data_IF_554457508043
#
_entry.id   IF_554457508043
#
_cell.length_a   1.000
_cell.length_b   1.000
_cell.length_c   1.000
_cell.angle_alpha   90.00
_cell.angle_beta   90.00
_cell.angle_gamma   90.00
#
_symmetry.space_group_name_H-M   'P 1'
#
loop_
_entity.id
_entity.type
_entity.pdbx_description
1 polymer ?
#
# COMPACT_ATOMS: atom_id res chain seq x y z
N UNK A 1 -10.30 59.10 -26.63
CA UNK A 1 -10.99 58.45 -26.57
C UNK A 1 -10.46 57.05 -25.78
N UNK A 2 -11.04 56.82 -24.36
CA UNK A 2 -10.89 55.51 -23.54
C UNK A 2 -11.39 54.27 -24.41
N UNK A 3 -10.41 53.31 -24.77
CA UNK A 3 -11.07 52.30 -25.06
C UNK A 3 -11.55 51.05 -24.34
N UNK A 4 -12.99 50.74 -24.81
CA UNK A 4 -13.92 49.64 -23.66
C UNK A 4 -13.07 48.60 -23.21
N UNK A 5 -12.74 48.98 -21.65
CA UNK A 5 -11.71 47.88 -20.99
C UNK A 5 -12.97 46.52 -20.40
N UNK A 6 -14.30 46.58 -20.76
CA UNK A 6 -15.25 45.57 -20.36
C UNK A 6 -14.95 44.91 -21.30
N UNK A 7 -14.59 45.00 -23.02
CA UNK A 7 -14.79 43.62 -24.19
C UNK A 7 -13.83 42.78 -23.82
N UNK A 8 -12.76 43.88 -23.64
CA UNK A 8 -11.13 43.07 -23.07
C UNK A 8 -11.26 41.72 -22.12
N UNK A 9 -11.68 42.03 -21.20
CA UNK A 9 -12.00 41.53 -19.71
C UNK A 9 -12.86 40.03 -20.38
N UNK A 10 -14.10 40.17 -20.94
CA UNK A 10 -14.96 39.16 -21.37
C UNK A 10 -14.36 38.09 -22.17
N UNK A 11 -13.39 38.67 -23.68
CA UNK A 11 -12.85 38.19 -24.01
C UNK A 11 -11.77 37.10 -23.49
N UNK A 12 -11.04 37.86 -22.11
CA UNK A 12 -10.13 37.07 -21.72
C UNK A 12 -10.95 36.06 -20.62
N UNK A 13 -11.65 36.37 -20.48
CA UNK A 13 -12.64 35.41 -19.67
C UNK A 13 -13.04 34.30 -20.60
N UNK A 14 -13.50 34.29 -21.47
CA UNK A 14 -14.01 33.45 -22.25
C UNK A 14 -13.10 32.35 -22.60
N UNK A 15 -11.83 33.23 -23.30
CA UNK A 15 -10.34 32.33 -23.48
C UNK A 15 -9.78 31.49 -22.36
N UNK A 16 -10.15 31.95 -21.30
CA UNK A 16 -9.82 30.91 -20.06
C UNK A 16 -10.60 29.87 -19.61
N UNK A 17 -11.88 30.21 -20.08
CA UNK A 17 -13.02 29.28 -19.72
C UNK A 17 -13.07 28.00 -20.90
N UNK A 18 -12.61 28.39 -22.37
CA UNK A 18 -12.21 27.73 -23.41
C UNK A 18 -10.96 26.29 -22.95
N UNK A 19 -9.93 27.36 -22.39
CA UNK A 19 -8.99 26.32 -22.02
C UNK A 19 -8.84 25.45 -20.87
N UNK A 20 -9.98 26.18 -20.03
CA UNK A 20 -10.20 25.19 -19.06
C UNK A 20 -10.99 23.61 -19.20
N UNK A 21 -11.84 24.30 -20.20
CA UNK A 21 -12.80 22.83 -21.05
C UNK A 21 -11.96 21.89 -21.61
N UNK A 22 -11.14 22.66 -22.38
CA UNK A 22 -9.68 21.82 -23.29
C UNK A 22 -8.83 21.24 -22.44
N UNK A 23 -8.62 21.32 -21.32
CA UNK A 23 -7.97 20.84 -20.32
C UNK A 23 -8.78 19.48 -19.09
N UNK A 24 -9.61 19.88 -19.33
CA UNK A 24 -10.96 18.80 -18.49
C UNK A 24 -11.28 17.80 -19.51
N UNK A 25 -11.43 18.27 -21.14
CA UNK A 25 -11.64 17.17 -21.96
C UNK A 25 -10.49 16.25 -22.17
N UNK A 26 -9.36 16.82 -22.39
CA UNK A 26 -8.32 16.30 -22.16
C UNK A 26 -7.82 15.20 -21.22
N UNK A 27 -7.74 15.78 -19.86
CA UNK A 27 -7.67 14.92 -18.66
C UNK A 27 -8.90 13.38 -18.59
N UNK A 28 -10.13 13.70 -18.71
CA UNK A 28 -10.83 13.16 -18.95
C UNK A 28 -10.65 11.54 -20.24
N UNK A 29 -10.22 12.30 -21.36
CA UNK A 29 -9.26 11.59 -22.44
C UNK A 29 -8.33 10.29 -22.13
N UNK A 30 -7.21 11.31 -21.55
CA UNK A 30 -6.80 10.31 -21.30
C UNK A 30 -6.58 9.60 -19.61
N UNK A 31 -7.51 9.85 -18.78
CA UNK A 31 -8.17 8.87 -17.92
C UNK A 31 -9.01 7.69 -18.35
N UNK A 32 -9.54 8.03 -19.38
CA UNK A 32 -10.13 7.22 -20.25
C UNK A 32 -9.69 5.78 -20.71
N UNK A 33 -8.75 6.39 -21.55
CA UNK A 33 -7.63 5.39 -22.15
C UNK A 33 -7.04 4.97 -21.21
N UNK A 34 -6.42 5.60 -19.69
CA UNK A 34 -5.58 4.26 -18.88
C UNK A 34 -6.50 3.75 -18.29
N UNK A 35 -7.69 3.81 -17.95
CA UNK A 35 -8.69 2.69 -17.49
C UNK A 35 -8.95 1.63 -18.33
N UNK A 36 -8.76 1.59 -19.83
CA UNK A 36 -8.84 0.78 -21.04
C UNK A 36 -7.81 0.13 -20.76
N UNK A 37 -6.59 0.43 -20.47
CA UNK A 37 -5.65 -0.16 -20.32
C UNK A 37 -5.79 -1.20 -19.70
N UNK A 38 -6.03 -0.64 -18.41
CA UNK A 38 -6.19 -1.46 -17.23
C UNK A 38 -7.52 -2.27 -17.01
N UNK A 39 -8.26 -2.52 -17.49
CA UNK A 39 -9.58 -3.08 -17.93
C UNK A 39 -9.25 -4.37 -17.96
N UNK A 40 -8.29 -4.90 -18.55
CA UNK A 40 -7.85 -6.80 -18.43
C UNK A 40 -7.83 -7.01 -17.38
N UNK A 41 -6.60 -6.59 -16.75
CA UNK A 41 -6.78 -6.44 -15.60
C UNK A 41 -7.65 -6.85 -14.55
N UNK A 42 -8.31 -5.83 -14.19
CA UNK A 42 -9.35 -5.32 -13.60
C UNK A 42 -10.20 -6.70 -13.68
N UNK A 43 -10.70 -6.95 -14.88
CA UNK A 43 -11.66 -8.25 -14.73
C UNK A 43 -11.01 -9.14 -14.29
N UNK A 44 -9.80 -9.67 -14.45
CA UNK A 44 -9.16 -10.81 -13.78
C UNK A 44 -9.04 -10.64 -12.43
N UNK A 45 -9.06 -9.69 -11.73
CA UNK A 45 -9.08 -9.51 -10.22
C UNK A 45 -10.46 -9.61 -9.95
N UNK A 46 -11.00 -8.97 -10.76
CA UNK A 46 -13.22 -9.19 -10.59
C UNK A 46 -13.22 -10.71 -10.39
N UNK A 47 -13.19 -11.45 -11.41
CA UNK A 47 -13.69 -12.84 -11.18
C UNK A 47 -13.09 -13.60 -10.80
N UNK A 48 -11.73 -13.46 -9.84
CA UNK A 48 -11.39 -14.00 -8.50
C UNK A 48 -12.34 -13.89 -7.49
N UNK A 49 -12.06 -12.13 -7.70
CA UNK A 49 -12.74 -11.75 -6.36
C UNK A 49 -14.42 -12.37 -6.09
N UNK A 50 -15.24 -12.63 -7.32
CA UNK A 50 -16.42 -12.68 -7.04
C UNK A 50 -16.57 -14.57 -7.44
N UNK A 51 -15.65 -15.48 -7.51
CA UNK A 51 -15.18 -16.42 -7.44
C UNK A 51 -14.92 -16.75 -5.88
N UNK A 52 -13.65 -15.59 -5.11
CA UNK A 52 -14.30 -15.87 -3.46
C UNK A 52 -15.39 -15.35 -3.00
N UNK A 53 -15.99 -14.00 -3.13
CA UNK A 53 -17.14 -14.36 -2.08
C UNK A 53 -18.31 -15.37 -2.47
N UNK A 54 -18.38 -16.16 -3.68
CA UNK A 54 -19.32 -17.23 -3.53
C UNK A 54 -18.44 -18.17 -2.64
N UNK A 55 -17.31 -18.42 -2.60
CA UNK A 55 -16.57 -19.65 -1.96
C UNK A 55 -16.77 -19.76 -0.25
N UNK A 56 -16.35 -18.27 0.22
CA UNK A 56 -15.65 -17.01 1.27
C UNK A 56 -16.42 -16.26 1.93
N UNK A 57 -17.41 -16.15 1.36
CA UNK A 57 -18.09 -14.50 1.98
C UNK A 57 -17.87 -14.32 3.19
N UNK A 58 -18.50 -15.10 4.09
CA UNK A 58 -18.42 -15.70 5.13
C UNK A 58 -17.39 -15.40 6.04
N UNK A 59 -16.31 -15.79 5.76
CA UNK A 59 -14.87 -15.58 5.99
C UNK A 59 -14.42 -14.20 6.10
N UNK A 60 -14.79 -13.94 4.84
CA UNK A 60 -14.53 -12.60 4.53
C UNK A 60 -15.08 -11.72 5.33
N UNK A 61 -16.15 -11.53 5.49
CA UNK A 61 -17.04 -10.70 6.64
C UNK A 61 -15.94 -11.32 7.94
N UNK A 62 -16.28 -12.47 8.24
CA UNK A 62 -15.56 -12.19 9.92
C UNK A 62 -14.17 -11.43 9.59
N UNK A 63 -13.15 -11.64 8.72
CA UNK A 63 -11.69 -10.96 8.29
C UNK A 63 -12.55 -9.38 8.79
N UNK A 64 -13.69 -8.81 8.34
CA UNK A 64 -14.12 -7.40 8.47
C UNK A 64 -14.17 -6.78 9.90
N UNK A 65 -15.27 -7.94 10.61
CA UNK A 65 -15.18 -7.82 11.58
C UNK A 65 -14.73 -7.72 12.71
N UNK A 66 -13.53 -9.07 12.63
CA UNK A 66 -12.12 -8.79 13.46
C UNK A 66 -11.19 -7.63 13.63
N UNK A 67 -11.03 -6.77 11.51
CA UNK A 67 -10.62 -5.74 11.29
C UNK A 67 -11.36 -4.52 12.54
N UNK A 68 -12.35 -4.65 12.25
CA UNK A 68 -13.64 -3.39 12.91
C UNK A 68 -13.01 -3.56 14.60
N UNK A 69 -12.91 -4.83 15.18
CA UNK A 69 -12.55 -5.28 16.64
C UNK A 69 -10.93 -4.85 16.93
N UNK A 70 -10.05 -5.02 16.22
CA UNK A 70 -8.80 -4.44 16.38
C UNK A 70 -8.32 -2.97 16.22
N UNK A 71 -8.93 -2.37 15.62
CA UNK A 71 -8.98 -1.33 14.94
C UNK A 71 -9.72 -0.37 15.88
N UNK A 72 -10.75 -0.38 16.96
CA UNK A 72 -11.62 -0.08 17.98
C UNK A 72 -10.66 -0.27 18.93
N UNK A 73 -10.05 -1.28 19.71
CA UNK A 73 -9.35 -2.25 20.73
C UNK A 73 -8.53 -1.05 20.79
N UNK A 74 -7.79 -0.52 19.83
CA UNK A 74 -6.21 0.10 19.53
C UNK A 74 -6.84 1.49 19.28
N UNK A 75 -7.90 1.69 19.38
CA UNK A 75 -8.19 3.06 19.47
C UNK A 75 -7.78 4.01 17.91
N UNK A 76 -8.04 3.33 16.88
CA UNK A 76 -7.21 3.95 15.53
C UNK A 76 -8.44 4.55 15.07
N UNK A 77 -9.57 4.20 15.32
CA UNK A 77 -10.91 4.67 14.73
C UNK A 77 -11.03 6.31 15.08
N UNK A 78 -10.18 7.10 16.53
CA UNK A 78 -10.56 8.31 17.18
C UNK A 78 -10.04 9.31 16.39
N UNK A 79 -9.47 9.42 15.27
CA UNK A 79 -9.18 10.80 14.34
C UNK A 79 -9.87 11.17 13.22
N UNK A 80 -10.79 11.52 13.21
CA UNK A 80 -11.82 11.94 12.29
C UNK A 80 -11.01 12.46 11.38
N UNK A 81 -9.82 12.69 10.60
CA UNK A 81 -8.98 13.33 9.93
C UNK A 81 -8.18 12.16 8.77
N UNK A 82 -9.19 12.25 7.85
CA UNK A 82 -8.73 11.54 6.29
C UNK A 82 -7.51 11.31 6.08
N UNK A 83 -5.97 11.80 6.83
CA UNK A 83 -5.23 11.57 6.43
C UNK A 83 -4.01 11.01 7.48
N UNK A 84 -3.56 9.54 6.43
CA UNK A 84 -2.68 8.78 7.18
C UNK A 84 -1.50 8.90 8.29
N UNK A 85 -1.28 7.73 8.39
CA UNK A 85 -0.24 8.10 9.63
C UNK A 85 1.44 8.54 9.16
N UNK A 86 1.87 9.70 9.63
CA UNK A 86 3.26 9.80 9.74
C UNK A 86 4.40 9.14 9.89
N UNK A 87 5.19 10.03 9.10
CA UNK A 87 7.39 9.42 9.62
C UNK A 87 7.07 10.35 10.20
N UNK A 88 7.86 10.36 11.79
CA UNK A 88 8.03 11.21 12.88
C UNK A 88 9.10 11.36 13.23
N UNK A 89 9.87 11.72 13.29
CA UNK A 89 11.50 11.75 14.10
C UNK A 89 10.96 11.55 15.93
N UNK A 90 12.18 11.50 16.42
CA UNK A 90 11.92 11.04 17.60
C UNK A 90 11.75 12.08 18.90
N UNK A 91 11.81 13.25 18.45
CA UNK A 91 11.38 14.52 19.25
C UNK A 91 9.59 14.51 18.72
N UNK A 92 8.97 13.46 17.45
CA UNK A 92 7.38 13.72 17.25
C UNK A 92 7.42 15.11 16.51
N UNK A 93 8.52 15.45 15.84
CA UNK A 93 8.58 16.39 14.56
C UNK A 93 8.19 15.50 13.02
N UNK A 94 7.57 15.89 12.28
CA UNK A 94 7.72 15.05 11.18
C UNK A 94 9.08 15.18 9.99
N UNK A 95 9.19 13.72 9.69
CA UNK A 95 10.46 13.89 9.08
C UNK A 95 9.80 14.65 7.57
N UNK A 96 11.31 15.09 7.18
CA UNK A 96 10.99 16.25 6.16
C UNK A 96 12.37 16.57 5.45
N UNK A 97 12.95 15.11 5.10
CA UNK A 97 13.88 14.67 3.80
C UNK A 97 14.17 13.44 3.74
N UNK A 98 14.09 13.08 2.61
CA UNK A 98 14.26 11.83 2.06
C UNK A 98 15.32 11.18 2.50
N UNK A 99 16.84 11.59 3.07
CA UNK A 99 17.84 11.08 3.43
C UNK A 99 18.29 10.52 4.66
N UNK A 100 16.90 11.13 5.50
CA UNK A 100 16.79 10.84 6.96
C UNK A 100 15.70 9.98 6.76
N UNK A 101 14.61 9.46 6.18
CA UNK A 101 13.74 8.72 5.83
C UNK A 101 14.70 7.29 5.54
N UNK A 102 15.63 7.42 4.61
CA UNK A 102 16.19 5.94 4.11
C UNK A 102 17.42 6.01 4.92
N UNK A 103 18.04 6.33 5.59
CA UNK A 103 19.09 5.86 6.82
C UNK A 103 18.04 5.52 7.69
N UNK A 104 16.89 5.78 8.47
CA UNK A 104 16.58 5.01 9.02
C UNK A 104 15.67 3.80 8.16
N UNK A 105 15.79 3.78 7.37
CA UNK A 105 14.74 2.28 6.22
C UNK A 105 15.76 1.05 6.22
N UNK A 106 17.19 1.83 6.14
CA UNK A 106 18.40 0.81 5.81
C UNK A 106 18.60 0.41 7.42
N UNK A 107 18.63 1.09 8.06
CA UNK A 107 19.06 0.12 9.38
C UNK A 107 17.79 -1.01 10.15
N UNK A 108 16.71 -0.63 9.64
CA UNK A 108 15.38 -1.21 10.04
C UNK A 108 14.86 -2.62 9.33
N UNK A 109 15.48 -2.70 7.58
CA UNK A 109 15.04 -2.72 6.88
C UNK A 109 15.47 -5.26 7.19
N UNK A 110 16.74 -5.12 7.92
CA UNK A 110 16.27 -6.38 8.06
C UNK A 110 15.59 -6.63 9.58
N UNK A 111 15.71 -6.16 10.25
CA UNK A 111 14.81 -6.24 11.37
C UNK A 111 13.81 -6.77 10.96
N UNK A 112 12.82 -5.95 10.39
CA UNK A 112 11.37 -6.08 9.42
C UNK A 112 11.46 -7.47 8.79
N UNK A 113 12.57 -8.01 8.24
CA UNK A 113 12.03 -9.17 7.59
C UNK A 113 12.50 -10.08 8.62
N UNK A 114 13.23 -10.55 9.83
CA UNK A 114 13.15 -11.03 10.75
C UNK A 114 11.96 -11.49 11.44
N UNK A 115 11.13 -10.07 11.93
CA UNK A 115 9.94 -10.33 12.41
C UNK A 115 8.80 -10.66 11.28
N UNK A 116 9.25 -10.51 10.02
CA UNK A 116 7.76 -10.74 9.42
C UNK A 116 8.44 -12.37 8.46
N UNK A 117 9.51 -12.86 8.68
CA UNK A 117 9.53 -14.26 8.47
C UNK A 117 9.41 -14.95 9.89
N UNK A 118 9.19 -14.69 11.02
CA UNK A 118 8.68 -15.43 12.37
C UNK A 118 7.26 -15.31 12.14
N UNK A 119 6.65 -13.90 11.69
CA UNK A 119 5.29 -14.40 11.61
C UNK A 119 4.26 -15.40 10.84
N UNK A 120 5.60 -15.07 9.54
CA UNK A 120 5.33 -16.40 8.31
C UNK A 120 5.09 -17.98 8.75
N UNK A 121 6.26 -18.10 9.99
CA UNK A 121 6.86 -19.37 10.50
C UNK A 121 5.30 -19.36 11.22
N UNK A 122 4.68 -19.11 11.80
CA UNK A 122 3.97 -18.93 13.05
C UNK A 122 2.54 -19.28 12.19
N UNK A 123 2.51 -18.75 11.01
CA UNK A 123 0.93 -18.44 10.39
C UNK A 123 0.92 -18.98 9.15
N UNK A 124 1.69 -20.09 8.66
CA UNK A 124 1.68 -20.66 7.53
C UNK A 124 2.08 -19.67 6.40
N UNK A 125 2.56 -18.69 6.63
CA UNK A 125 2.67 -17.38 5.73
C UNK A 125 3.85 -18.28 4.51
N UNK A 126 3.52 -17.45 3.04
CA UNK A 126 4.25 -17.87 2.30
C UNK A 126 5.24 -16.53 1.43
N UNK A 127 6.48 -16.82 0.92
CA UNK A 127 7.23 -15.84 0.52
C UNK A 127 7.77 -15.82 -1.16
N UNK A 128 8.07 -15.21 -1.89
CA UNK A 128 8.49 -15.23 -3.10
C UNK A 128 10.17 -15.98 -3.21
N UNK A 129 9.77 -16.89 -3.74
CA UNK A 129 11.53 -18.24 -3.72
C UNK A 129 12.81 -17.28 -4.30
N UNK A 130 13.85 -16.98 -3.89
CA UNK A 130 15.26 -16.71 -4.52
C UNK A 130 15.23 -17.98 -5.78
N UNK A 131 15.32 -18.77 -5.30
CA UNK A 131 15.25 -20.13 -6.57
C UNK A 131 14.28 -20.42 -8.05
N UNK A 132 13.47 -19.51 -7.68
CA UNK A 132 12.46 -19.55 -8.84
C UNK A 132 11.93 -18.20 -8.51
N UNK A 133 12.68 -17.02 -9.35
CA UNK A 133 11.98 -15.43 -9.31
C UNK A 133 10.69 -15.43 -10.27
N UNK A 134 10.39 -16.45 -11.31
CA UNK A 134 9.31 -16.37 -12.08
C UNK A 134 8.50 -16.31 -10.70
N UNK A 135 7.29 -14.96 -11.35
CA UNK A 135 5.62 -14.84 -9.94
C UNK A 135 5.16 -15.88 -9.67
N UNK A 136 4.77 -16.44 -8.67
CA UNK A 136 3.72 -17.55 -8.60
C UNK A 136 4.46 -18.83 -8.20
N UNK A 137 6.21 -18.60 -8.21
CA UNK A 137 6.86 -19.98 -6.94
C UNK A 137 6.91 -19.30 -5.64
N UNK A 138 6.05 -19.60 -4.71
CA UNK A 138 6.05 -19.27 -2.99
C UNK A 138 7.10 -20.26 -2.10
N UNK A 139 7.44 -20.16 -1.11
CA UNK A 139 8.64 -20.63 -0.01
C UNK A 139 7.53 -20.86 1.02
N UNK A 140 7.02 -21.89 1.72
CA UNK A 140 6.23 -21.89 3.27
C UNK A 140 7.12 -21.92 4.08
N UNK A 141 7.32 -20.85 4.81
CA UNK A 141 8.36 -19.95 6.11
C UNK A 141 8.40 -21.26 6.90
N UNK A 142 7.20 -22.25 7.12
CA UNK A 142 7.50 -23.45 8.23
C UNK A 142 7.93 -24.60 7.87
N UNK A 143 7.97 -24.83 6.58
CA UNK A 143 8.22 -25.91 5.77
C UNK A 143 9.71 -26.39 6.21
N UNK A 144 9.84 -27.33 6.76
CA UNK A 144 11.49 -27.99 6.99
C UNK A 144 12.10 -27.68 5.79
N UNK A 145 13.40 -27.22 6.25
CA UNK A 145 14.52 -26.85 5.51
C UNK A 145 14.74 -25.54 4.34
N UNK A 146 13.10 -24.54 4.67
CA UNK A 146 12.83 -23.30 4.10
C UNK A 146 13.99 -22.66 5.33
N UNK A 147 14.32 -21.96 4.61
CA UNK A 147 15.30 -20.20 5.79
C UNK A 147 14.70 -19.21 4.89
N UNK A 148 15.12 -18.28 5.61
CA UNK A 148 14.49 -16.78 5.61
C UNK A 148 15.93 -16.14 3.98
N UNK A 149 17.14 -16.92 4.36
CA UNK A 149 17.87 -16.93 2.74
C UNK A 149 17.17 -17.38 1.77
N UNK A 150 16.22 -18.39 1.55
CA UNK A 150 15.65 -18.23 0.42
C UNK A 150 14.44 -17.72 0.14
N UNK A 151 14.54 -16.80 0.86
CA UNK A 151 13.36 -15.75 0.50
C UNK A 151 13.76 -14.59 -0.65
N UNK A 152 13.15 -13.88 -2.09
CA UNK A 152 13.64 -13.14 -2.55
C UNK A 152 12.72 -11.59 -1.51
N UNK A 153 13.50 -11.67 -1.12
CA UNK A 153 12.80 -9.77 0.09
C UNK A 153 12.85 -8.89 -0.93
N UNK A 154 11.71 -8.13 -0.60
CA UNK A 154 11.71 -6.67 -1.25
C UNK A 154 12.61 -5.98 -1.00
N UNK A 155 13.36 -5.15 -1.74
CA UNK A 155 14.72 -4.17 -0.93
C UNK A 155 13.53 -2.65 -1.13
N UNK A 156 14.66 -1.87 -0.03
CA UNK A 156 13.74 -0.23 0.43
C UNK A 156 13.46 0.17 -0.90
N UNK A 157 12.27 0.97 -1.39
CA UNK A 157 11.83 1.49 -2.56
C UNK A 157 12.76 2.44 -2.68
N UNK A 158 13.16 2.62 -4.14
CA UNK A 158 13.59 3.46 -5.04
C UNK A 158 13.60 4.57 -4.56
N UNK A 159 14.67 5.53 -4.69
CA UNK A 159 14.32 7.30 -4.28
C UNK A 159 13.78 7.86 -5.20
N UNK A 160 14.23 7.36 -6.83
CA UNK A 160 13.00 7.67 -8.17
C UNK A 160 11.89 7.35 -7.83
N UNK A 161 11.10 6.74 -6.90
CA UNK A 161 9.90 6.34 -6.98
C UNK A 161 9.48 6.97 -5.82
N UNK A 162 10.28 7.22 -4.67
CA UNK A 162 9.66 8.06 -3.26
C UNK A 162 9.61 9.44 -3.82
N UNK A 163 10.14 9.91 -4.35
CA UNK A 163 10.06 11.31 -5.30
C UNK A 163 8.65 11.39 -5.92
N UNK A 164 8.51 10.61 -7.30
CA UNK A 164 7.56 10.38 -8.06
C UNK A 164 6.22 10.08 -6.97
N UNK A 165 6.59 9.44 -6.31
CA UNK A 165 5.14 9.49 -5.02
C UNK A 165 4.86 10.54 -4.16
N UNK A 166 5.95 10.98 -3.89
CA UNK A 166 5.45 12.53 -2.97
C UNK A 166 5.31 13.81 -3.37
N UNK A 167 5.84 14.22 -4.50
CA UNK A 167 5.42 15.02 -5.16
C UNK A 167 3.91 15.09 -5.92
N UNK A 168 3.18 13.59 -6.42
CA UNK A 168 1.92 13.40 -7.12
C UNK A 168 0.92 13.31 -5.64
N UNK A 169 1.46 12.41 -4.51
CA UNK A 169 0.08 12.25 -3.35
C UNK A 169 0.36 13.03 -2.42
N UNK A 170 1.67 13.63 -1.76
CA UNK A 170 1.98 14.07 -0.70
C UNK A 170 2.05 15.60 -0.66
N UNK A 171 2.25 16.15 -1.89
CA UNK A 171 2.43 17.85 -1.65
C UNK A 171 3.87 18.03 -1.66
N UNK A 172 4.91 17.04 -2.12
CA UNK A 172 6.01 17.42 -1.43
C UNK A 172 6.55 16.82 0.25
N UNK A 173 5.34 16.68 0.72
CA UNK A 173 5.65 16.54 1.99
C UNK A 173 6.07 14.94 2.40
N UNK A 174 7.54 14.46 2.49
CA UNK A 174 8.35 13.27 3.18
C UNK A 174 7.34 12.46 3.89
N UNK A 175 6.89 12.91 4.89
CA UNK A 175 6.25 12.57 6.48
C UNK A 175 4.91 11.78 5.83
N UNK A 176 4.56 11.51 4.95
CA UNK A 176 3.42 10.53 4.47
C UNK A 176 4.05 9.63 3.65
N UNK A 177 5.31 9.35 3.48
CA UNK A 177 5.62 8.03 2.95
C UNK A 177 6.16 6.87 3.64
N UNK A 178 5.22 5.71 4.06
CA UNK A 178 5.22 4.72 5.47
C UNK A 178 4.93 3.88 4.00
N UNK A 179 6.12 3.57 3.00
CA UNK A 179 5.81 2.58 2.73
C UNK A 179 7.62 2.34 1.76
N UNK A 180 8.56 2.86 2.35
CA UNK A 180 9.96 3.04 2.06
C UNK A 180 10.53 1.93 2.38
N UNK A 181 10.53 1.28 3.56
CA UNK A 181 10.13 -0.51 3.97
C UNK A 181 9.38 -1.06 3.75
N UNK A 182 8.79 -2.17 3.37
CA UNK A 182 8.33 -2.62 3.29
C UNK A 182 8.33 -3.98 2.82
N UNK A 183 7.10 -5.36 3.53
CA UNK A 183 7.35 -6.46 2.82
C UNK A 183 5.78 -7.32 2.52
N UNK A 184 5.94 -8.62 1.96
CA UNK A 184 4.48 -8.90 1.93
C UNK A 184 4.56 -10.78 2.73
N UNK A 185 3.52 -10.76 2.98
CA UNK A 185 3.40 -12.40 3.25
C UNK A 185 1.82 -12.39 2.47
N UNK A 186 2.22 -14.01 1.81
CA UNK A 186 1.28 -13.93 0.91
C UNK A 186 0.34 -15.41 1.44
N UNK A 187 -0.43 -15.84 1.63
CA UNK A 187 -1.27 -17.05 1.84
C UNK A 187 -2.42 -17.85 1.25
N UNK A 188 -2.99 -19.07 1.00
CA UNK A 188 -3.62 -19.98 0.55
C UNK A 188 -4.86 -19.19 0.72
N UNK A 189 -5.53 -19.66 2.18
CA UNK A 189 -6.31 -19.52 2.62
C UNK A 189 -6.62 -17.94 3.77
N UNK A 190 -7.73 -17.65 3.81
CA UNK A 190 -8.16 -16.10 4.29
C UNK A 190 -8.02 -16.73 6.14
N UNK A 191 -8.65 -17.56 6.34
CA UNK A 191 -7.87 -17.90 8.09
C UNK A 191 -6.56 -17.88 8.31
N UNK A 192 -5.45 -18.32 7.55
CA UNK A 192 -4.07 -17.85 7.70
C UNK A 192 -3.77 -16.58 7.66
N UNK A 193 -4.47 -15.83 6.68
CA UNK A 193 -4.18 -14.10 6.82
C UNK A 193 -4.96 -13.87 8.28
N UNK A 194 -5.96 -13.75 8.87
CA UNK A 194 -6.99 -13.62 10.13
C UNK A 194 -5.88 -14.07 11.43
N UNK A 195 -5.47 -15.14 11.24
CA UNK A 195 -4.40 -15.69 11.97
C UNK A 195 -2.80 -14.52 12.51
N UNK A 196 -2.77 -13.97 11.27
CA UNK A 196 -1.60 -13.29 10.89
C UNK A 196 -2.02 -11.98 11.27
N UNK A 197 -2.94 -11.48 10.85
CA UNK A 197 -3.25 -10.50 11.45
C UNK A 197 -3.29 -10.18 13.32
N UNK A 198 -4.04 -11.20 13.65
CA UNK A 198 -4.15 -11.34 15.13
C UNK A 198 -2.64 -11.34 16.04
N UNK A 199 -1.78 -12.01 15.42
CA UNK A 199 -0.27 -12.17 15.21
C UNK A 199 0.46 -11.25 15.53
N UNK A 200 0.46 -10.35 14.79
CA UNK A 200 0.80 -8.83 14.31
C UNK A 200 0.35 -7.91 15.41
N UNK A 201 -0.85 -8.04 15.24
CA UNK A 201 -1.34 -6.90 16.44
C UNK A 201 -1.12 -7.41 17.89
N UNK A 202 -1.00 -8.88 18.28
CA UNK A 202 -0.75 -8.73 19.37
C UNK A 202 0.75 -9.37 19.67
N UNK A 203 1.86 -8.88 19.00
CA UNK A 203 3.52 -8.68 19.18
C UNK A 203 3.51 -7.27 19.95
N UNK A 204 4.38 -7.80 21.02
CA UNK A 204 4.42 -6.86 22.02
C UNK A 204 5.56 -5.37 21.23
N UNK A 205 6.28 -6.15 20.41
CA UNK A 205 7.17 -4.86 19.97
C UNK A 205 6.57 -4.38 18.67
N UNK A 206 5.51 -4.12 18.53
CA UNK A 206 4.78 -3.99 17.46
C UNK A 206 3.54 -2.84 17.68
N UNK A 207 3.58 -1.57 17.00
CA UNK A 207 3.08 -0.40 17.14
C UNK A 207 2.37 -0.51 16.48
N UNK A 208 0.84 -1.10 15.80
CA UNK A 208 0.10 -0.60 14.49
C UNK A 208 -0.41 0.57 14.85
N UNK A 209 0.01 1.40 13.62
CA UNK A 209 -0.67 3.05 13.25
C UNK A 209 -1.70 2.42 12.13
N UNK A 210 -2.05 1.92 11.27
CA UNK A 210 -3.35 2.09 10.87
C UNK A 210 -3.09 0.84 10.10
N UNK A 211 -4.56 0.00 9.42
CA UNK A 211 -4.91 -0.81 9.07
C UNK A 211 -6.12 -0.88 7.66
N UNK A 212 -5.48 -1.04 6.47
CA UNK A 212 -6.22 -1.05 5.64
C UNK A 212 -6.96 -2.12 4.60
N UNK A 213 -8.00 -2.29 4.85
CA UNK A 213 -8.65 -3.81 4.62
C UNK A 213 -9.41 -3.50 3.35
N UNK A 214 -8.71 -3.68 2.21
CA UNK A 214 -9.35 -4.07 0.88
C UNK A 214 -10.04 -4.89 0.17
N UNK A 215 -9.82 -6.06 1.42
CA UNK A 215 -10.79 -7.60 1.28
C UNK A 215 -11.80 -7.24 1.85
N UNK A 216 -12.57 -5.77 2.02
CA UNK A 216 -13.73 -5.96 2.71
C UNK A 216 -14.59 -6.00 1.21
N UNK A 217 -15.71 -7.21 1.06
CA UNK A 217 -16.79 -6.93 0.24
C UNK A 217 -17.34 -5.62 0.13
N UNK A 218 -17.39 -4.76 0.52
CA UNK A 218 -18.04 -3.51 0.46
C UNK A 218 -16.88 -2.34 -0.13
N UNK A 219 -15.99 -2.95 0.16
CA UNK A 219 -15.09 -1.72 -0.66
C UNK A 219 -14.77 -2.00 -2.11
N UNK A 220 -14.76 -0.95 -2.96
CA UNK A 220 -15.01 -0.38 -4.18
C UNK A 220 -13.42 -0.94 -4.70
N UNK A 221 -13.17 -1.76 -5.61
CA UNK A 221 -11.71 -1.47 -6.46
C UNK A 221 -11.47 -0.93 -7.26
N UNK A 222 -11.69 -0.23 -7.53
CA UNK A 222 -11.72 0.88 -8.79
C UNK A 222 -9.94 1.57 -8.98
N UNK A 223 -10.31 2.09 -7.85
CA UNK A 223 -8.58 2.89 -7.21
C UNK A 223 -7.78 1.92 -7.35
N UNK A 224 -7.80 0.78 -7.69
CA UNK A 224 -7.00 -0.59 -7.64
C UNK A 224 -6.60 -1.36 -8.79
N UNK A 225 -7.50 -1.18 -9.59
CA UNK A 225 -7.62 -1.69 -10.78
C UNK A 225 -7.81 -3.01 -10.51
N UNK A 226 -8.18 -3.32 -9.30
CA UNK A 226 -9.42 -4.83 -8.81
C UNK A 226 -8.30 -5.20 -7.85
N UNK A 227 -7.20 -4.82 -8.05
CA UNK A 227 -6.10 -5.29 -6.42
C UNK A 227 -6.37 -5.05 -5.42
N UNK A 228 -6.44 -6.41 -4.40
CA UNK A 228 -6.73 -6.69 -2.83
C UNK A 228 -5.91 -6.99 -2.11
N UNK A 229 -6.17 -6.60 -0.72
CA UNK A 229 -4.92 -7.20 0.41
C UNK A 229 -5.38 -6.67 1.71
N UNK A 230 -4.68 -7.08 2.87
CA UNK A 230 -4.94 -6.20 3.81
C UNK A 230 -3.68 -5.88 3.99
N UNK A 231 -3.51 -4.10 4.03
CA UNK A 231 -2.45 -3.57 4.64
C UNK A 231 -1.97 -2.86 5.61
N UNK A 232 -1.04 -2.99 6.42
CA UNK A 232 -1.06 -2.54 7.28
C UNK A 232 0.18 -1.09 7.58
N UNK A 233 0.09 -0.31 8.34
CA UNK A 233 1.27 0.45 8.80
C UNK A 233 1.54 -0.04 10.34
N UNK A 234 2.81 -0.32 10.22
CA UNK A 234 3.15 -0.70 11.77
C UNK A 234 4.89 -0.06 12.43
N UNK A 235 5.15 0.28 13.34
CA UNK A 235 6.41 0.83 13.90
C UNK A 235 7.06 -0.39 14.76
N UNK A 236 8.26 -0.55 14.95
CA UNK A 236 8.99 -1.43 15.01
C UNK A 236 10.07 -1.09 16.71
N UNK A 237 9.29 -1.15 17.84
CA UNK A 237 9.05 -0.28 18.94
C UNK A 237 9.81 -1.36 20.16
N UNK A 238 11.29 -1.47 19.82
CA UNK A 238 11.72 -2.17 20.84
C UNK A 238 13.03 -0.99 21.44
N UNK A 239 13.66 -1.47 22.49
CA UNK A 239 14.85 -0.78 23.30
C UNK A 239 15.95 -0.32 22.21
N UNK A 240 16.00 -1.67 21.33
CA UNK A 240 17.20 -1.63 19.98
C UNK A 240 16.78 -0.49 19.12
N UNK A 241 15.50 -0.11 18.70
CA UNK A 241 15.27 0.93 17.32
C UNK A 241 14.84 1.81 18.53
N UNK A 242 14.35 2.19 19.81
CA UNK A 242 14.83 3.52 20.12
C UNK A 242 16.10 3.69 20.46
N UNK A 243 16.83 3.11 20.73
CA UNK A 243 18.52 3.99 20.57
C UNK A 243 18.84 3.92 19.58
N UNK A 244 18.49 3.32 18.27
CA UNK A 244 19.03 3.52 16.91
C UNK A 244 18.58 4.93 16.15
N UNK A 245 17.33 5.35 16.86
CA UNK A 245 16.61 6.67 16.67
C UNK A 245 15.42 6.20 15.33
N UNK A 246 14.90 4.81 15.27
CA UNK A 246 14.05 4.18 14.61
C UNK A 246 12.66 4.02 14.93
N UNK A 247 12.46 3.99 16.17
CA UNK A 247 11.30 3.48 16.91
C UNK A 247 10.13 4.14 16.54
N UNK A 248 10.08 5.28 15.65
CA UNK A 248 9.25 6.45 15.17
C UNK A 248 9.03 5.84 13.68
N UNK A 249 9.98 5.37 13.06
CA UNK A 249 9.71 4.91 11.41
C UNK A 249 8.42 3.55 11.07
N UNK A 250 7.89 4.16 10.32
CA UNK A 250 6.72 3.26 9.58
C UNK A 250 6.94 2.33 9.01
N UNK A 251 6.35 0.94 8.43
CA UNK A 251 7.19 0.04 7.54
C UNK A 251 5.56 -0.17 7.32
N UNK A 252 5.47 -0.78 6.18
CA UNK A 252 4.41 -1.26 5.75
C UNK A 252 4.07 -2.58 5.39
N UNK A 253 3.26 -3.46 5.75
CA UNK A 253 3.16 -4.76 5.48
C UNK A 253 2.07 -5.23 4.53
N UNK A 254 1.85 -6.09 3.78
CA UNK A 254 0.58 -6.31 3.14
C UNK A 254 0.38 -8.02 3.34
N UNK A 255 -1.14 -8.03 3.42
CA UNK A 255 -1.07 -9.34 3.84
C UNK A 255 -1.86 -9.65 2.39
N UNK A 256 -1.04 -10.87 1.49
CA UNK A 256 -2.30 -11.34 0.53
C UNK A 256 -2.65 -12.66 0.47
N UNK A 257 -3.76 -12.79 -0.40
CA UNK A 257 -3.54 -14.54 -0.85
C UNK A 257 -2.91 -14.58 -2.22
N UNK A 258 -2.40 -15.60 -2.44
CA UNK A 258 -1.35 -16.36 -3.46
C UNK A 258 -2.37 -16.24 -4.58
N UNK A 259 -3.68 -16.45 -4.95
CA UNK A 259 -4.54 -16.26 -5.99
C UNK A 259 -4.72 -14.91 -6.26
N UNK A 260 -4.72 -13.83 -5.48
CA UNK A 260 -4.17 -12.73 -5.81
C UNK A 260 -2.98 -12.16 -6.05
N UNK A 261 -1.80 -12.67 -5.67
CA UNK A 261 -0.53 -12.05 -5.89
C UNK A 261 0.43 -13.04 -6.85
N UNK A 262 -0.46 -14.22 -7.40
CA UNK A 262 0.32 -14.66 -8.34
C UNK A 262 0.00 -14.01 -10.03
N UNK A 263 -1.19 -12.98 -10.21
CA UNK A 263 -2.06 -12.29 -10.88
C UNK A 263 -0.99 -10.83 -10.63
N UNK A 264 -0.19 -10.41 -10.13
CA UNK A 264 0.15 -9.45 -10.30
C UNK A 264 1.80 -9.33 -11.31
N UNK A 265 1.64 -9.35 -12.09
CA UNK A 265 2.55 -9.29 -13.19
C UNK A 265 3.00 -7.96 -13.03
N UNK A 266 4.43 -7.97 -13.69
CA UNK A 266 5.34 -6.78 -14.47
C UNK A 266 4.63 -6.03 -15.26
N UNK A 267 4.51 -6.06 -16.13
CA UNK A 267 3.40 -5.42 -17.18
C UNK A 267 1.89 -5.36 -16.38
N UNK A 268 0.89 -5.56 -15.43
CA UNK A 268 -0.05 -5.35 -15.17
C UNK A 268 0.21 -4.80 -13.78
N UNK A 269 1.67 -4.71 -13.27
CA UNK A 269 1.99 -3.68 -12.41
C UNK A 269 2.36 -1.95 -13.20
N UNK A 270 2.95 -2.30 -14.30
CA UNK A 270 3.11 -0.83 -14.96
C UNK A 270 1.89 -0.39 -15.68
N UNK A 271 0.88 -1.11 -16.02
CA UNK A 271 -0.59 -0.56 -16.34
C UNK A 271 -1.26 -0.02 -15.32
N UNK A 272 -1.27 -0.81 -14.20
CA UNK A 272 -1.72 0.24 -12.71
C UNK A 272 -0.76 1.69 -12.58
N UNK A 273 0.83 1.51 -12.95
CA UNK A 273 1.23 2.74 -12.53
C UNK A 273 1.17 4.19 -13.71
N UNK A 274 0.72 3.45 -14.45
CA UNK A 274 0.33 4.54 -15.64
C UNK A 274 -1.17 5.09 -15.54
N UNK A 275 -1.84 4.09 -15.14
CA UNK A 275 -3.52 4.52 -14.62
C UNK A 275 -3.33 5.31 -13.69
N UNK A 276 -2.71 5.32 -12.07
CA UNK A 276 -2.43 5.84 -11.14
C UNK A 276 -1.74 7.33 -11.39
N UNK A 277 -1.09 7.15 -12.50
CA UNK A 277 -0.13 8.39 -13.11
C UNK A 277 -1.25 9.47 -13.89
N UNK A 278 -2.03 8.50 -14.05
CA UNK A 278 -3.38 9.44 -14.80
C UNK A 278 -4.07 10.10 -13.99
N UNK A 279 -4.45 9.80 -12.77
CA UNK A 279 -5.68 10.05 -11.97
C UNK A 279 -5.03 10.97 -11.17
N UNK A 280 -3.95 12.04 -11.11
CA UNK A 280 -3.96 13.24 -10.79
C UNK A 280 -4.23 12.77 -9.20
N UNK A 281 -3.57 11.86 -8.79
CA UNK A 281 -3.79 11.25 -7.18
C UNK A 281 -2.76 11.37 -6.52
#
# INVERSE_FOLDING_TARGET
>A
AQPPARGIAQMVGLLQGCWVLVLLVFNYRVKRHCMELTRPDKKLYDDIWEDMIAKEGEILVSLREQIWYLEAKRGLRSKGVVIGPRQLKMDGSPVSSLDHLYAQASVLEWLLRDKVWQWGKITHGLFNSVNNPRQGCFIRANDPGNASVDVLWPGVKSVRRAVEKTARRYRDDVSYLVDVTRNSIMFERVQDMQVCLETICNDKDIVVERIKNRMDPAVRSDDSAGYRDVCLNIRLHTEWTEHMGCSQHICEIQLLLTRIAKNKSHEGHQRYVQLRNCMGF
#
